data_IF_690218131600
#
_entry.id   IF_690218131600
#
_cell.length_a   1.000
_cell.length_b   1.000
_cell.length_c   1.000
_cell.angle_alpha   90.00
_cell.angle_beta   90.00
_cell.angle_gamma   90.00
#
_symmetry.space_group_name_H-M   'P 1'
#
loop_
_entity.id
_entity.type
_entity.pdbx_description
1 polymer ?
#
# COMPACT_ATOMS: atom_id res chain seq x y z
N UNK A 1 3.69 -37.07 -13.92
CA UNK A 1 4.48 -36.61 -12.76
C UNK A 1 3.53 -34.92 -11.79
N UNK A 2 2.80 -34.80 -11.26
CA UNK A 2 2.17 -33.75 -11.05
C UNK A 2 3.60 -33.16 -9.84
N UNK A 3 3.84 -32.35 -10.60
CA UNK A 3 4.16 -31.55 -9.76
C UNK A 3 3.80 -30.50 -8.54
N UNK A 4 3.54 -31.02 -7.34
CA UNK A 4 3.49 -30.23 -6.29
C UNK A 4 4.54 -29.41 -5.72
N UNK A 5 4.17 -28.10 -6.41
CA UNK A 5 4.40 -27.26 -6.21
C UNK A 5 4.21 -26.69 -4.55
N UNK A 6 5.45 -26.39 -3.94
CA UNK A 6 5.87 -26.29 -2.78
C UNK A 6 4.67 -25.25 -2.03
N UNK A 7 4.28 -25.92 -1.43
CA UNK A 7 3.59 -25.26 -0.06
C UNK A 7 4.25 -24.58 0.83
N UNK A 8 4.54 -23.66 0.47
CA UNK A 8 5.44 -22.53 1.04
C UNK A 8 4.68 -21.95 2.40
N UNK A 9 4.78 -22.31 3.74
CA UNK A 9 4.26 -21.91 4.80
C UNK A 9 4.15 -20.31 5.00
N UNK A 10 4.30 -19.30 3.64
CA UNK A 10 3.91 -17.73 3.73
C UNK A 10 3.20 -17.07 3.67
N UNK A 11 3.16 -15.48 4.15
CA UNK A 11 1.96 -14.92 3.69
C UNK A 11 1.48 -14.85 2.77
N UNK A 12 0.34 -15.02 2.15
CA UNK A 12 -0.68 -15.21 0.97
C UNK A 12 -0.05 -13.92 -0.36
N UNK A 13 0.27 -14.46 -1.01
CA UNK A 13 0.60 -13.66 -2.00
C UNK A 13 -0.07 -11.75 -1.80
N UNK A 14 -1.76 -12.22 -1.48
CA UNK A 14 -3.00 -10.55 -1.73
C UNK A 14 -2.21 -10.48 -0.44
N UNK A 15 -2.00 -10.73 0.72
CA UNK A 15 -1.14 -10.09 1.93
C UNK A 15 0.18 -9.74 1.94
N UNK A 16 1.07 -10.13 1.32
CA UNK A 16 2.36 -9.55 0.81
C UNK A 16 2.16 -8.28 -0.08
N UNK A 17 1.11 -8.19 -0.87
CA UNK A 17 1.19 -7.13 -2.05
C UNK A 17 0.42 -5.87 -0.90
N UNK A 18 -0.53 -6.27 -0.08
CA UNK A 18 -1.04 -5.18 0.79
C UNK A 18 -0.20 -4.94 1.31
N UNK A 19 1.00 -5.64 2.03
CA UNK A 19 1.92 -4.98 2.57
C UNK A 19 2.78 -3.69 2.39
N UNK A 20 3.53 -4.18 1.15
CA UNK A 20 4.59 -3.87 0.41
C UNK A 20 3.56 -2.43 0.10
N UNK A 21 2.65 -2.21 -0.38
CA UNK A 21 1.56 -0.94 -0.83
C UNK A 21 1.30 -0.57 0.08
N UNK A 22 1.04 -0.68 1.63
CA UNK A 22 0.76 0.16 2.79
C UNK A 22 2.21 0.77 2.62
N UNK A 23 3.29 0.57 2.86
CA UNK A 23 4.90 0.90 3.14
C UNK A 23 5.24 1.83 2.71
N UNK A 24 5.14 1.43 1.26
CA UNK A 24 5.02 2.24 -0.18
C UNK A 24 4.30 3.93 0.16
N UNK A 25 3.20 3.29 0.17
CA UNK A 25 1.63 4.21 0.75
C UNK A 25 1.96 5.35 1.32
N UNK A 26 2.45 4.70 2.88
CA UNK A 26 3.15 5.60 4.06
C UNK A 26 3.83 6.59 3.36
N UNK A 27 4.85 5.85 2.89
CA UNK A 27 6.17 7.21 2.98
C UNK A 27 5.60 7.81 1.59
N UNK A 28 5.12 7.71 0.62
CA UNK A 28 4.82 8.92 -0.71
C UNK A 28 3.79 9.72 0.11
N UNK A 29 3.06 9.60 0.80
CA UNK A 29 1.57 10.40 1.64
C UNK A 29 2.10 11.05 2.50
N UNK A 30 3.05 10.28 3.28
CA UNK A 30 3.94 11.07 4.43
C UNK A 30 5.07 12.03 3.78
N UNK A 31 5.50 12.08 2.99
CA UNK A 31 6.32 12.70 2.57
C UNK A 31 5.72 14.18 2.01
N UNK A 32 4.58 13.63 1.23
CA UNK A 32 4.08 14.58 0.39
C UNK A 32 3.42 15.74 1.43
N UNK A 33 2.77 15.10 2.84
CA UNK A 33 2.28 16.24 3.61
C UNK A 33 3.75 16.70 4.01
N UNK A 34 4.64 16.18 4.35
CA UNK A 34 5.89 17.25 4.70
C UNK A 34 6.23 18.30 3.65
N UNK A 35 6.30 17.89 2.51
CA UNK A 35 6.91 19.30 1.56
C UNK A 35 6.05 19.93 1.03
N UNK A 36 4.32 19.70 1.36
CA UNK A 36 3.34 20.48 1.14
C UNK A 36 3.69 22.35 1.71
N UNK A 37 4.23 21.75 2.98
CA UNK A 37 4.40 22.83 4.33
C UNK A 37 5.54 23.95 3.70
N UNK A 38 6.55 23.56 3.11
CA UNK A 38 7.50 24.38 2.08
C UNK A 38 6.53 24.77 0.80
N UNK A 39 5.84 24.65 1.05
CA UNK A 39 5.23 25.13 -0.62
C UNK A 39 4.32 26.23 -0.12
N UNK A 40 4.81 27.42 -1.34
CA UNK A 40 4.46 28.84 -0.83
C UNK A 40 2.73 28.74 -0.68
N UNK A 41 1.80 28.40 0.47
CA UNK A 41 0.36 28.28 1.13
C UNK A 41 0.41 29.89 0.94
N UNK A 42 -1.35 29.74 0.64
CA UNK A 42 -1.88 31.07 1.52
C UNK A 42 -1.98 31.00 2.71
N UNK A 43 -1.66 32.37 3.65
CA UNK A 43 -1.84 32.33 5.17
C UNK A 43 -2.66 31.91 5.72
N UNK A 44 -4.01 31.72 4.61
CA UNK A 44 -5.18 30.56 5.52
C UNK A 44 -5.10 29.45 5.63
N UNK A 45 -4.48 29.02 5.31
CA UNK A 45 -4.17 26.83 4.73
C UNK A 45 -3.27 26.81 5.52
N UNK A 46 -3.39 26.65 6.83
CA UNK A 46 -2.07 26.19 7.83
C UNK A 46 -2.75 24.33 7.62
N UNK A 47 -1.40 23.45 7.15
CA UNK A 47 -1.43 22.07 7.47
C UNK A 47 -1.70 21.60 8.43
N UNK A 48 -2.94 21.14 8.58
CA UNK A 48 -3.55 20.64 9.90
C UNK A 48 -2.79 19.20 9.77
N UNK A 49 -2.26 18.40 8.65
CA UNK A 49 -1.63 16.67 9.11
C UNK A 49 -0.32 17.16 9.09
N UNK A 50 1.02 16.69 9.56
CA UNK A 50 2.11 16.44 8.97
C UNK A 50 2.07 14.81 8.38
N UNK A 51 3.39 14.90 8.99
CA UNK A 51 4.24 13.15 8.29
C UNK A 51 3.17 12.16 8.66
N UNK A 52 2.96 12.36 10.13
CA UNK A 52 2.34 10.89 10.36
C UNK A 52 0.96 10.76 10.16
N UNK A 53 0.33 11.91 9.34
CA UNK A 53 -0.85 12.22 9.34
C UNK A 53 -1.23 11.39 7.22
N UNK A 54 -0.04 12.06 7.07
CA UNK A 54 -0.06 11.61 5.85
C UNK A 54 0.43 9.69 5.50
N UNK A 55 1.08 9.91 6.46
CA UNK A 55 1.86 8.12 6.60
C UNK A 55 0.64 7.10 7.13
N UNK A 56 -0.65 7.21 7.42
CA UNK A 56 -1.37 6.85 8.26
C UNK A 56 -2.74 6.28 7.13
N UNK A 57 -2.47 7.66 6.47
CA UNK A 57 -3.75 7.55 5.65
C UNK A 57 -2.99 6.59 4.34
N UNK A 58 -1.96 7.25 3.79
CA UNK A 58 -1.11 6.60 3.05
C UNK A 58 -1.12 4.88 3.26
N UNK A 59 -0.73 4.76 4.30
CA UNK A 59 -0.67 2.98 4.45
C UNK A 59 -2.06 2.55 4.16
N UNK A 60 -3.23 3.00 4.65
CA UNK A 60 -4.82 2.50 4.78
C UNK A 60 -4.85 2.33 3.00
N UNK A 61 -4.88 3.12 2.48
CA UNK A 61 -4.93 3.55 1.07
C UNK A 61 -3.97 2.40 0.29
N UNK A 62 -2.80 2.23 0.59
CA UNK A 62 -2.18 1.63 -0.05
C UNK A 62 -2.88 -0.09 0.39
N UNK A 63 -2.76 0.03 1.53
CA UNK A 63 -3.28 -1.75 2.03
C UNK A 63 -3.96 -1.86 1.34
N UNK A 64 -5.10 -1.05 1.34
CA UNK A 64 -6.42 -1.58 -0.07
C UNK A 64 -5.94 -1.72 -0.99
N UNK A 65 -5.40 -0.92 -1.69
CA UNK A 65 -5.08 -0.92 -2.86
C UNK A 65 -4.04 -2.02 -3.75
N UNK A 66 -3.17 -2.69 -2.06
CA UNK A 66 -2.27 -3.76 -2.42
C UNK A 66 -2.81 -4.98 -2.59
N UNK A 67 -3.78 -5.00 -1.44
CA UNK A 67 -4.57 -6.10 -1.08
C UNK A 67 -5.47 -6.36 -3.01
N UNK A 68 -5.81 -5.46 -3.47
CA UNK A 68 -6.97 -5.37 -4.44
C UNK A 68 -6.55 -5.68 -5.50
N UNK A 69 -4.90 -5.64 -5.88
CA UNK A 69 -4.01 -5.71 -6.61
C UNK A 69 -3.60 -7.33 -6.35
N UNK A 70 -2.88 -7.14 -5.17
CA UNK A 70 -2.76 -8.84 -5.59
C UNK A 70 -3.77 -9.74 -5.02
N UNK A 71 -5.10 -9.71 -5.32
CA UNK A 71 -6.23 -10.89 -5.42
C UNK A 71 -6.26 -10.69 -7.02
N UNK A 72 -6.30 -9.58 -7.53
CA UNK A 72 -6.79 -9.63 -9.01
C UNK A 72 -5.03 -10.23 -10.06
N UNK A 73 -4.18 -10.37 -9.50
CA UNK A 73 -2.83 -10.84 -9.86
C UNK A 73 -2.83 -12.37 -9.83
N UNK A 74 -3.38 -12.69 -8.40
CA UNK A 74 -2.86 -13.62 -8.01
C UNK A 74 -3.65 -14.96 -8.84
N UNK A 75 -2.59 -15.76 -9.45
CA UNK A 75 -2.84 -16.58 -11.03
C UNK A 75 -3.61 -18.17 -10.07
N UNK A 76 -3.49 -18.32 -8.84
CA UNK A 76 -4.09 -18.97 -8.27
C UNK A 76 -5.47 -19.06 -7.62
N UNK A 77 -6.04 -17.98 -7.88
CA UNK A 77 -7.58 -17.74 -8.14
C UNK A 77 -7.86 -17.91 -9.76
N UNK A 78 -7.45 -18.19 -10.94
CA UNK A 78 -7.82 -18.65 -12.31
C UNK A 78 -7.14 -20.29 -12.87
N UNK A 79 -6.39 -20.82 -11.40
CA UNK A 79 -5.98 -22.09 -11.80
C UNK A 79 -7.11 -23.23 -11.96
N UNK A 80 -8.11 -23.10 -11.67
CA UNK A 80 -9.24 -24.13 -11.67
C UNK A 80 -9.87 -23.59 -13.26
N UNK A 81 -9.55 -24.38 -14.87
CA UNK A 81 -10.59 -24.45 -15.71
C UNK A 81 -9.91 -25.60 -16.43
#
# INVERSE_FOLDING_TARGET
MAKKEQQDSGLSFPVTAMLVLAVLGAVVSGASFEIIKYWPLPISVDPYFGFAGGAVWGAVVGAVSGLALGFLTDERHFGDS
#
